data_IF_059293035621
#
_entry.id   IF_059293035621
#
_cell.length_a   1.000
_cell.length_b   1.000
_cell.length_c   1.000
_cell.angle_alpha   90.00
_cell.angle_beta   90.00
_cell.angle_gamma   90.00
#
_symmetry.space_group_name_H-M   'P 1'
#
loop_
_entity.id
_entity.type
_entity.pdbx_description
1 polymer ?
#
# COMPACT_ATOMS: atom_id res chain seq x y z
N UNK A 1 -55.45 -23.72 6.18
CA UNK A 1 -54.17 -25.11 5.85
C UNK A 1 -53.12 -24.57 5.50
N UNK A 2 -52.35 -25.54 6.74
CA UNK A 2 -50.73 -24.91 7.51
C UNK A 2 -49.81 -24.94 6.25
N UNK A 3 -49.76 -22.95 6.84
CA UNK A 3 -48.81 -22.44 6.84
C UNK A 3 -47.45 -22.97 8.07
N UNK A 4 -46.89 -24.24 7.77
CA UNK A 4 -46.06 -24.59 8.70
C UNK A 4 -44.66 -23.69 8.65
N UNK A 5 -44.54 -23.28 10.06
CA UNK A 5 -43.63 -22.41 10.28
C UNK A 5 -42.00 -22.93 10.02
N UNK A 6 -41.73 -21.79 8.81
CA UNK A 6 -40.42 -21.83 8.06
C UNK A 6 -39.37 -22.35 9.46
N UNK A 7 -38.73 -23.42 9.56
CA UNK A 7 -37.82 -23.85 10.63
C UNK A 7 -36.57 -22.95 10.10
N UNK A 8 -35.93 -22.66 11.35
CA UNK A 8 -35.27 -21.47 11.16
C UNK A 8 -33.65 -22.03 10.88
N UNK A 9 -33.66 -21.38 9.18
CA UNK A 9 -32.15 -22.03 8.54
C UNK A 9 -31.18 -22.15 9.08
N UNK A 10 -30.56 -23.47 9.77
CA UNK A 10 -29.28 -23.72 10.66
C UNK A 10 -28.46 -22.92 9.67
N UNK A 11 -27.35 -21.98 10.58
CA UNK A 11 -26.86 -21.29 10.57
C UNK A 11 -25.18 -21.74 10.00
N UNK A 12 -25.06 -23.07 10.62
CA UNK A 12 -24.08 -23.59 10.73
C UNK A 12 -24.42 -24.99 9.79
N UNK A 13 -23.00 -24.98 8.87
CA UNK A 13 -22.53 -25.95 8.02
C UNK A 13 -23.38 -27.20 9.54
N UNK A 14 -23.53 -28.32 8.55
CA UNK A 14 -23.55 -29.87 9.42
C UNK A 14 -22.52 -30.67 8.92
N UNK A 15 -21.37 -30.74 8.11
CA UNK A 15 -20.41 -31.50 7.82
C UNK A 15 -19.65 -30.59 7.11
N UNK A 16 -17.79 -31.20 7.10
CA UNK A 16 -16.94 -30.16 6.38
C UNK A 16 -17.29 -29.78 4.78
N UNK A 17 -17.25 -30.32 4.07
CA UNK A 17 -18.16 -30.27 2.75
C UNK A 17 -18.85 -29.05 2.46
N UNK A 18 -19.66 -28.67 3.55
CA UNK A 18 -20.89 -27.79 3.77
C UNK A 18 -19.86 -26.83 4.35
N UNK A 19 -18.88 -26.54 5.05
CA UNK A 19 -18.21 -25.28 5.78
C UNK A 19 -17.64 -24.88 4.68
N UNK A 20 -16.70 -25.59 3.77
CA UNK A 20 -16.09 -25.41 2.49
C UNK A 20 -16.63 -24.46 1.85
N UNK A 21 -18.12 -24.78 1.11
CA UNK A 21 -19.22 -24.07 0.31
C UNK A 21 -19.36 -22.87 1.12
N UNK A 22 -19.50 -22.86 2.16
CA UNK A 22 -20.31 -21.58 2.84
C UNK A 22 -18.78 -20.42 2.75
N UNK A 23 -17.91 -21.21 2.70
CA UNK A 23 -16.21 -20.42 2.82
C UNK A 23 -15.98 -19.54 1.51
N UNK A 24 -16.44 -20.56 0.55
CA UNK A 24 -16.14 -20.53 -0.90
C UNK A 24 -17.10 -19.37 -1.32
N UNK A 25 -18.40 -19.14 -0.93
CA UNK A 25 -19.57 -18.36 -1.00
C UNK A 25 -19.72 -17.21 -0.97
N UNK A 26 -18.55 -17.16 0.50
CA UNK A 26 -18.67 -15.88 1.09
C UNK A 26 -17.44 -14.91 0.30
N UNK A 27 -16.10 -15.57 -0.36
CA UNK A 27 -15.33 -15.13 -1.06
C UNK A 27 -16.18 -14.86 -2.55
N UNK A 28 -17.01 -15.56 -3.24
CA UNK A 28 -17.66 -15.32 -4.28
C UNK A 28 -18.56 -14.16 -4.38
N UNK A 29 -19.39 -14.04 -3.29
CA UNK A 29 -20.03 -12.87 -2.80
C UNK A 29 -19.22 -11.55 -2.90
N UNK A 30 -18.16 -11.55 -1.69
CA UNK A 30 -17.28 -10.67 -1.99
C UNK A 30 -16.86 -9.95 -3.03
N UNK A 31 -16.42 -11.10 -3.58
CA UNK A 31 -15.69 -10.87 -5.62
C UNK A 31 -16.48 -10.00 -6.56
N UNK A 32 -18.14 -10.57 -6.21
CA UNK A 32 -18.99 -10.13 -6.95
C UNK A 32 -19.62 -8.48 -6.64
N UNK A 33 -19.69 -8.42 -5.06
CA UNK A 33 -20.62 -7.25 -4.83
C UNK A 33 -19.28 -6.10 -4.77
N UNK A 34 -18.23 -6.33 -3.87
CA UNK A 34 -17.15 -5.39 -3.94
C UNK A 34 -16.46 -4.86 -5.22
N UNK A 35 -15.94 -3.97 -5.58
CA UNK A 35 -14.96 -3.06 -6.52
C UNK A 35 -13.59 -3.45 -6.19
N UNK A 36 -13.41 -2.95 -4.89
CA UNK A 36 -11.86 -3.31 -4.55
C UNK A 36 -10.94 -4.56 -4.33
N UNK A 37 -12.32 -5.68 -3.77
CA UNK A 37 -11.76 -7.31 -4.17
C UNK A 37 -12.00 -7.14 -5.30
N UNK A 38 -12.34 -7.36 -6.56
CA UNK A 38 -12.32 -7.42 -8.39
C UNK A 38 -10.62 -6.86 -8.38
N UNK A 39 -10.44 -5.59 -8.32
CA UNK A 39 -9.28 -4.94 -8.24
C UNK A 39 -8.18 -6.11 -7.49
N UNK A 40 -8.21 -6.52 -6.31
CA UNK A 40 -6.78 -6.76 -5.80
C UNK A 40 -6.98 -8.21 -6.22
N UNK A 41 -8.29 -9.18 -6.75
CA UNK A 41 -7.77 -10.63 -7.67
C UNK A 41 -7.35 -10.26 -8.69
N UNK A 42 -7.60 -9.43 -9.58
CA UNK A 42 -6.88 -8.74 -11.03
C UNK A 42 -5.26 -8.72 -10.74
N UNK A 43 -5.40 -7.67 -9.57
CA UNK A 43 -3.53 -7.62 -9.48
C UNK A 43 -3.13 -9.06 -8.92
N UNK A 44 -3.32 -10.14 -8.05
CA UNK A 44 -2.97 -11.04 -7.68
C UNK A 44 -2.73 -11.85 -9.07
N UNK A 45 -3.59 -12.08 -9.48
CA UNK A 45 -3.04 -12.66 -11.29
C UNK A 45 -2.25 -11.78 -11.94
N UNK A 46 -2.19 -10.92 -11.83
CA UNK A 46 -0.94 -10.35 -12.77
C UNK A 46 0.41 -10.49 -12.27
N UNK A 47 0.05 -10.07 -10.52
CA UNK A 47 1.45 -10.37 -9.96
C UNK A 47 2.17 -11.76 -10.15
N UNK A 48 1.14 -13.08 -9.88
CA UNK A 48 1.39 -14.22 -9.76
C UNK A 48 1.87 -14.31 -11.91
N UNK A 49 1.19 -14.26 -12.65
CA UNK A 49 1.80 -14.52 -13.94
C UNK A 49 2.87 -14.36 -13.86
N UNK A 50 3.06 -12.76 -13.31
CA UNK A 50 4.65 -12.07 -13.82
C UNK A 50 5.57 -13.35 -13.32
N UNK A 51 5.43 -13.41 -11.96
CA UNK A 51 6.45 -14.28 -11.16
C UNK A 51 6.69 -15.49 -12.12
N UNK A 52 5.70 -16.20 -12.82
CA UNK A 52 5.85 -17.24 -13.37
C UNK A 52 6.64 -17.50 -14.40
N UNK A 53 6.51 -16.00 -15.36
CA UNK A 53 7.19 -15.90 -16.64
C UNK A 53 8.32 -15.16 -16.57
N UNK A 54 9.12 -14.57 -15.34
CA UNK A 54 9.91 -13.89 -14.73
C UNK A 54 11.11 -14.99 -13.88
N UNK A 55 10.39 -16.06 -13.94
CA UNK A 55 10.82 -17.58 -13.29
C UNK A 55 11.50 -17.15 -11.90
N UNK A 56 10.89 -16.31 -10.88
CA UNK A 56 11.87 -15.95 -10.01
C UNK A 56 11.89 -17.57 -9.11
N UNK A 57 12.41 -17.57 -8.13
CA UNK A 57 12.96 -18.60 -6.61
C UNK A 57 11.49 -18.86 -6.08
N UNK A 58 11.96 -20.08 -6.00
CA UNK A 58 10.84 -20.87 -4.89
C UNK A 58 10.42 -19.71 -3.59
N UNK A 59 11.27 -19.51 -3.11
CA UNK A 59 11.23 -18.28 -1.97
C UNK A 59 10.58 -17.20 -2.48
N UNK A 60 10.99 -16.49 -3.28
CA UNK A 60 10.59 -15.11 -3.66
C UNK A 60 8.90 -15.24 -4.39
N UNK A 61 8.57 -16.17 -4.96
CA UNK A 61 7.53 -16.94 -5.19
C UNK A 61 6.83 -17.23 -4.13
N UNK A 62 7.18 -17.70 -2.68
CA UNK A 62 6.39 -18.12 -1.82
C UNK A 62 6.29 -16.51 -1.30
N UNK A 63 7.06 -15.84 -0.91
CA UNK A 63 6.65 -14.27 -0.37
C UNK A 63 5.62 -13.57 -1.08
N UNK A 64 5.48 -13.56 -2.57
CA UNK A 64 4.38 -12.93 -3.47
C UNK A 64 3.58 -13.48 -3.32
N UNK A 65 2.91 -15.09 -3.10
CA UNK A 65 1.95 -15.49 -2.63
C UNK A 65 1.53 -14.91 -1.37
N UNK A 66 2.27 -14.77 -0.33
CA UNK A 66 2.27 -15.01 0.79
C UNK A 66 1.61 -13.22 1.11
N UNK A 67 2.14 -12.64 0.14
CA UNK A 67 2.05 -11.10 0.17
C UNK A 67 0.61 -10.63 -0.48
N UNK A 68 0.56 -11.59 -1.59
CA UNK A 68 -1.41 -11.46 -2.68
C UNK A 68 -2.42 -11.79 -1.42
N UNK A 69 -2.25 -13.05 -0.81
CA UNK A 69 -3.10 -13.79 0.24
C UNK A 69 -3.05 -12.49 1.31
N UNK A 70 -1.95 -11.93 1.53
CA UNK A 70 -2.76 -11.16 2.76
C UNK A 70 -3.54 -9.98 2.59
N UNK A 71 -3.24 -9.53 1.45
CA UNK A 71 -4.06 -8.17 1.06
C UNK A 71 -5.51 -8.84 0.53
N UNK A 72 -5.86 -10.05 -0.46
CA UNK A 72 -7.12 -10.76 -0.13
C UNK A 72 -7.86 -11.01 1.17
N UNK A 73 -7.08 -11.41 2.35
CA UNK A 73 -7.71 -11.41 3.45
C UNK A 73 -7.81 -10.10 4.38
N UNK A 74 -6.93 -9.03 4.16
CA UNK A 74 -7.61 -7.98 4.76
C UNK A 74 -8.66 -7.11 4.11
N UNK A 75 -8.73 -7.51 2.57
CA UNK A 75 -10.12 -7.06 2.17
C UNK A 75 -11.18 -7.89 2.10
N UNK A 76 -11.39 -9.13 2.62
CA UNK A 76 -12.50 -10.21 3.00
C UNK A 76 -12.63 -9.49 4.52
N UNK A 77 -12.08 -9.28 5.22
CA UNK A 77 -12.24 -8.67 7.08
C UNK A 77 -12.50 -7.47 6.45
N UNK A 78 -12.00 -6.63 5.86
CA UNK A 78 -12.90 -4.74 5.60
C UNK A 78 -14.17 -5.50 5.44
N UNK A 79 -14.51 -5.99 4.01
CA UNK A 79 -15.85 -6.54 3.72
C UNK A 79 -16.84 -6.98 4.77
N UNK A 80 -16.30 -7.75 5.85
CA UNK A 80 -16.92 -8.53 6.49
C UNK A 80 -17.61 -7.14 7.57
N UNK A 81 -16.28 -6.71 8.31
CA UNK A 81 -16.76 -5.45 8.65
C UNK A 81 -17.09 -4.30 8.45
N UNK A 82 -17.71 -4.10 7.24
CA UNK A 82 -18.65 -3.26 6.95
C UNK A 82 -19.66 -3.52 6.93
N UNK A 83 -20.09 -5.01 6.84
CA UNK A 83 -21.24 -5.59 6.50
C UNK A 83 -21.93 -5.57 7.83
N UNK A 84 -21.41 -5.79 8.99
CA UNK A 84 -21.59 -5.92 10.00
C UNK A 84 -21.72 -4.42 10.49
N UNK A 85 -21.13 -3.70 10.33
CA UNK A 85 -21.38 -2.35 10.83
C UNK A 85 -22.62 -1.66 10.06
N UNK A 86 -22.70 -2.18 9.09
CA UNK A 86 -23.89 -1.27 8.08
C UNK A 86 -25.46 -2.32 8.55
N UNK A 87 -25.19 -3.83 8.77
CA UNK A 87 -26.07 -4.20 9.91
C UNK A 87 -26.53 -3.71 10.99
N UNK A 88 -25.77 -3.53 11.97
CA UNK A 88 -25.85 -2.69 13.00
C UNK A 88 -26.02 -1.09 13.45
N UNK A 89 -25.77 -0.15 12.49
CA UNK A 89 -25.59 1.16 12.43
C UNK A 89 -26.19 1.81 10.68
N UNK A 90 -26.78 0.89 10.40
CA UNK A 90 -27.54 1.78 8.97
C UNK A 90 -27.60 2.90 8.73
N UNK A 91 -27.35 3.98 9.55
CA UNK A 91 -27.18 5.33 9.51
C UNK A 91 -25.63 5.71 10.08
N UNK A 92 -25.30 7.14 9.69
CA UNK A 92 -24.70 7.29 9.88
C UNK A 92 -24.28 8.18 11.58
N UNK A 93 -22.96 6.86 11.86
CA UNK A 93 -22.73 6.99 13.26
C UNK A 93 -21.19 7.76 13.30
N UNK A 94 -20.63 8.16 14.08
CA UNK A 94 -19.19 8.76 14.01
C UNK A 94 -18.54 7.25 14.32
N UNK A 95 -18.54 6.95 15.27
CA UNK A 95 -17.78 5.47 15.39
C UNK A 95 -17.97 4.48 14.10
N UNK A 96 -19.21 4.14 13.83
CA UNK A 96 -18.77 3.73 12.59
C UNK A 96 -18.18 3.82 11.29
N UNK A 97 -18.13 5.29 11.35
CA UNK A 97 -16.69 5.66 10.16
C UNK A 97 -15.91 5.66 10.68
N UNK A 98 -15.18 5.06 12.52
CA UNK A 98 -14.02 5.23 12.68
C UNK A 98 -13.38 3.88 12.08
N UNK A 99 -14.36 2.72 12.68
CA UNK A 99 -14.25 1.18 12.31
C UNK A 99 -14.03 1.40 10.68
N UNK A 100 -14.71 1.72 9.70
CA UNK A 100 -14.66 1.72 8.81
C UNK A 100 -13.52 2.19 7.48
N UNK A 101 -13.12 3.26 8.65
CA UNK A 101 -11.94 3.79 8.17
C UNK A 101 -10.31 3.20 8.61
N UNK A 102 -11.23 2.37 9.85
CA UNK A 102 -9.71 1.49 10.40
C UNK A 102 -9.45 0.16 9.38
N UNK A 103 -10.44 -0.23 9.37
CA UNK A 103 -11.00 -1.68 8.64
C UNK A 103 -9.88 -1.33 6.87
N UNK A 104 -10.35 0.06 6.39
CA UNK A 104 -9.62 0.14 5.17
C UNK A 104 -8.54 0.65 5.24
N UNK A 105 -8.08 0.98 6.33
CA UNK A 105 -6.38 1.51 6.64
C UNK A 105 -5.81 -0.13 6.85
N UNK A 106 -6.52 -1.03 7.19
CA UNK A 106 -5.38 -2.43 7.17
C UNK A 106 -5.54 -3.03 5.72
N UNK A 107 -6.26 -2.90 4.77
CA UNK A 107 -6.37 -3.28 3.46
C UNK A 107 -5.08 -2.26 3.06
N UNK A 108 -5.00 -1.22 3.22
CA UNK A 108 -3.87 -0.05 2.60
C UNK A 108 -2.80 -0.69 2.99
N UNK A 109 -2.41 -0.78 4.10
CA UNK A 109 -1.02 -1.50 4.67
C UNK A 109 -0.44 -2.53 4.55
N UNK A 110 -1.76 -3.33 4.29
CA UNK A 110 -1.41 -4.91 3.31
C UNK A 110 -1.26 -4.77 1.70
N UNK A 111 -1.67 -3.78 1.03
CA UNK A 111 -1.22 -3.50 -0.12
C UNK A 111 0.36 -2.61 -0.27
N UNK A 112 0.66 -2.15 0.77
CA UNK A 112 2.20 -1.06 0.88
C UNK A 112 2.61 -2.16 0.95
N UNK A 113 2.66 -3.02 1.90
CA UNK A 113 3.45 -4.44 2.42
C UNK A 113 3.86 -5.60 0.72
N UNK A 114 2.39 -5.71 0.06
CA UNK A 114 2.77 -6.29 -1.60
C UNK A 114 3.46 -5.59 -1.93
N UNK A 115 3.37 -4.04 -2.52
CA UNK A 115 4.59 -3.52 -3.10
C UNK A 115 5.48 -3.70 -2.88
N UNK A 116 5.86 -3.68 -1.88
CA UNK A 116 7.48 -3.60 -1.32
C UNK A 116 7.99 -4.87 -1.48
N UNK A 117 7.58 -6.11 -1.06
CA UNK A 117 7.77 -7.29 -1.47
C UNK A 117 7.89 -7.92 -3.04
N UNK A 118 7.17 -7.14 -3.42
CA UNK A 118 6.94 -7.07 -5.13
C UNK A 118 8.01 -6.82 -5.82
N UNK A 119 8.51 -5.76 -5.28
CA UNK A 119 9.19 -4.56 -5.93
C UNK A 119 10.61 -5.53 -5.42
N UNK A 120 10.74 -5.86 -4.26
CA UNK A 120 12.03 -6.58 -4.05
C UNK A 120 12.11 -7.77 -4.88
N UNK A 121 10.76 -8.52 -4.40
CA UNK A 121 11.35 -9.79 -5.54
C UNK A 121 11.13 -9.56 -7.05
N UNK A 122 10.52 -8.87 -7.79
CA UNK A 122 10.61 -8.81 -9.34
C UNK A 122 11.50 -7.93 -9.93
N UNK A 123 12.11 -6.80 -9.00
CA UNK A 123 13.21 -5.94 -9.96
C UNK A 123 14.26 -6.60 -10.27
N UNK A 124 14.77 -7.60 -9.29
CA UNK A 124 16.14 -8.12 -9.45
C UNK A 124 16.40 -8.93 -11.24
N UNK A 125 15.34 -9.82 -11.47
CA UNK A 125 14.40 -10.53 -13.04
C UNK A 125 13.85 -9.52 -13.66
N UNK A 126 13.68 -8.86 -13.27
CA UNK A 126 13.16 -7.68 -14.45
C UNK A 126 13.73 -7.15 -15.34
N UNK A 127 15.14 -6.02 -14.16
CA UNK A 127 15.70 -5.52 -14.69
C UNK A 127 17.10 -6.38 -15.48
N UNK A 128 17.63 -7.40 -14.46
CA UNK A 128 18.30 -8.20 -15.15
C UNK A 128 18.42 -8.78 -16.41
N UNK A 129 16.80 -9.14 -16.65
CA UNK A 129 16.41 -9.36 -18.25
C UNK A 129 16.37 -8.16 -19.35
N UNK A 130 15.95 -7.53 -18.78
CA UNK A 130 15.70 -6.06 -19.94
C UNK A 130 17.24 -5.40 -19.68
N UNK A 131 17.99 -5.35 -18.74
CA UNK A 131 19.34 -5.15 -19.20
C UNK A 131 20.04 -5.75 -20.14
N UNK A 132 19.99 -6.86 -20.02
CA UNK A 132 20.26 -7.82 -20.97
C UNK A 132 20.30 -8.09 -22.49
N UNK A 133 19.06 -7.37 -22.66
CA UNK A 133 18.29 -6.52 -24.07
C UNK A 133 19.13 -5.78 -24.48
N UNK A 134 18.73 -4.64 -23.38
CA UNK A 134 19.55 -3.11 -23.80
C UNK A 134 21.22 -2.92 -23.59
N UNK A 135 21.84 -3.64 -23.04
CA UNK A 135 23.34 -3.33 -22.91
C UNK A 135 23.41 -2.38 -21.73
N UNK A 136 22.62 -2.42 -20.84
CA UNK A 136 22.87 -1.60 -19.93
C UNK A 136 23.61 -2.02 -18.56
N UNK A 137 24.24 -0.86 -17.94
CA UNK A 137 25.15 -1.22 -16.85
C UNK A 137 23.83 -1.74 -15.81
N UNK A 138 24.67 -2.37 -14.81
CA UNK A 138 24.42 -3.16 -13.39
C UNK A 138 22.77 -2.51 -12.70
N UNK A 139 21.95 -3.56 -11.99
CA UNK A 139 21.08 -2.79 -11.60
C UNK A 139 21.09 -1.91 -10.32
N UNK A 140 20.78 -0.93 -10.15
CA UNK A 140 20.65 0.40 -9.17
C UNK A 140 20.54 -0.37 -7.82
N UNK A 141 21.13 -0.31 -6.90
CA UNK A 141 20.57 -0.55 -5.34
C UNK A 141 19.48 -0.34 -4.77
N UNK A 142 18.50 -0.60 -5.77
CA UNK A 142 17.15 0.28 -4.76
C UNK A 142 16.49 -0.01 -3.81
N UNK A 143 17.13 -0.99 -3.29
CA UNK A 143 17.00 -1.43 -1.52
C UNK A 143 16.79 0.44 -0.66
N UNK A 144 18.29 0.56 -0.86
CA UNK A 144 18.19 2.37 0.13
C UNK A 144 16.75 2.94 -0.12
N UNK A 145 16.47 3.21 -1.60
CA UNK A 145 15.37 3.91 -1.72
C UNK A 145 13.83 3.60 -1.30
N UNK A 146 13.74 2.04 -1.48
CA UNK A 146 12.60 1.79 -0.72
C UNK A 146 12.19 1.78 0.37
N UNK A 147 13.66 1.31 1.63
CA UNK A 147 13.35 1.18 2.81
C UNK A 147 13.67 2.68 3.59
N UNK A 148 14.25 3.82 2.62
CA UNK A 148 13.85 5.58 2.86
C UNK A 148 12.29 6.15 2.57
N UNK A 149 11.74 5.56 1.43
CA UNK A 149 10.31 5.98 1.18
C UNK A 149 9.52 5.28 2.11
N UNK A 150 9.97 4.14 2.93
CA UNK A 150 8.67 3.32 3.58
C UNK A 150 8.90 4.06 5.29
N UNK A 151 10.50 4.27 5.38
CA UNK A 151 10.50 4.92 7.07
C UNK A 151 10.46 6.05 6.87
N UNK A 152 10.40 6.97 5.97
CA UNK A 152 10.22 8.17 6.10
C UNK A 152 8.05 8.42 6.04
N UNK A 153 7.85 7.60 5.34
CA UNK A 153 6.06 7.50 5.23
C UNK A 153 5.82 7.45 6.79
N UNK A 154 6.22 6.29 7.03
CA UNK A 154 6.01 6.07 8.67
C UNK A 154 6.12 6.39 9.85
N UNK A 155 7.35 7.42 9.87
CA UNK A 155 7.74 8.68 10.74
C UNK A 155 7.06 9.80 10.37
N UNK A 156 5.96 10.42 8.89
CA UNK A 156 5.50 11.15 8.36
C UNK A 156 4.33 10.83 9.14
N UNK A 157 3.12 9.68 9.44
CA UNK A 157 2.42 9.09 9.99
C UNK A 157 2.78 9.52 11.28
N UNK A 158 3.64 8.98 11.83
CA UNK A 158 3.46 8.66 13.52
C UNK A 158 3.86 10.26 13.86
N UNK A 159 4.30 11.38 13.23
CA UNK A 159 4.70 12.42 13.71
C UNK A 159 3.23 13.46 13.46
N UNK A 160 2.72 12.94 12.59
CA UNK A 160 1.13 13.66 11.87
C UNK A 160 0.00 12.94 13.46
N UNK A 161 0.22 11.44 13.56
CA UNK A 161 -0.49 11.03 15.05
C UNK A 161 0.12 12.08 16.21
N UNK A 162 0.91 11.87 16.35
CA UNK A 162 1.31 12.70 17.46
C UNK A 162 1.17 14.29 17.60
N UNK A 163 1.34 14.88 16.37
CA UNK A 163 0.67 16.14 16.27
C UNK A 163 -0.35 17.31 16.61
N UNK A 164 -1.45 16.10 16.27
CA UNK A 164 -2.84 15.93 16.75
C UNK A 164 -3.53 17.20 15.79
N UNK A 165 -3.03 17.65 14.48
CA UNK A 165 -2.99 19.01 13.75
C UNK A 165 -3.68 18.15 12.41
N UNK A 166 -4.57 18.84 11.89
CA UNK A 166 -4.50 18.75 10.10
C UNK A 166 -5.85 17.29 9.68
N UNK A 167 -5.85 17.59 8.58
CA UNK A 167 -6.33 15.77 7.96
C UNK A 167 -4.97 15.08 7.88
N UNK A 168 -5.26 13.90 7.37
CA UNK A 168 -3.69 13.33 6.71
C UNK A 168 -3.55 13.84 5.29
N UNK A 169 -4.24 13.72 4.66
CA UNK A 169 -4.03 14.31 3.33
C UNK A 169 -4.56 15.91 2.88
N UNK A 170 -4.83 16.78 4.08
CA UNK A 170 -5.27 18.00 4.14
C UNK A 170 -4.94 18.94 5.59
N UNK A 171 -3.34 19.18 5.54
CA UNK A 171 -2.70 19.74 6.11
C UNK A 171 -1.63 18.80 7.29
N UNK A 172 -1.24 19.73 8.54
CA UNK A 172 -0.99 18.80 9.56
C UNK A 172 0.76 19.14 9.54
N UNK A 173 1.67 18.79 10.53
CA UNK A 173 3.34 18.65 10.55
C UNK A 173 3.04 17.54 10.73
N UNK A 174 4.77 16.84 9.71
CA UNK A 174 5.19 17.16 8.37
C UNK A 174 4.76 17.41 7.05
N UNK A 175 4.24 18.03 5.99
CA UNK A 175 4.22 17.68 4.89
C UNK A 175 4.58 16.04 3.93
N UNK A 176 3.68 15.70 4.22
CA UNK A 176 4.00 14.04 3.43
C UNK A 176 4.82 14.28 2.12
N UNK A 177 3.87 14.53 1.12
CA UNK A 177 4.34 15.00 -0.28
C UNK A 177 5.42 15.78 0.00
N UNK A 178 6.06 16.46 0.66
CA UNK A 178 7.74 16.94 0.65
C UNK A 178 8.32 16.35 1.19
N UNK A 179 7.99 15.01 2.26
CA UNK A 179 8.70 14.03 2.74
C UNK A 179 9.20 13.30 1.43
N UNK A 180 7.96 12.23 1.16
CA UNK A 180 8.51 11.76 0.09
C UNK A 180 9.05 11.98 -1.69
N UNK A 181 8.78 13.32 -1.33
CA UNK A 181 9.20 13.88 -2.97
C UNK A 181 11.02 13.91 -2.98
N UNK A 182 11.34 15.27 -1.91
CA UNK A 182 12.54 15.02 -1.42
C UNK A 182 13.68 14.03 -0.86
N UNK A 183 12.69 12.61 -0.39
CA UNK A 183 13.30 11.49 -0.06
C UNK A 183 13.85 10.78 -1.62
N UNK A 184 12.85 10.72 -2.82
CA UNK A 184 12.88 9.94 -3.48
C UNK A 184 13.81 11.07 -4.36
N UNK A 185 14.35 12.59 -4.44
CA UNK A 185 15.20 13.36 -5.24
C UNK A 185 16.29 12.78 -4.43
N UNK A 186 16.65 12.77 -3.03
CA UNK A 186 17.86 12.28 -2.27
C UNK A 186 18.32 11.14 -2.80
N UNK A 187 17.79 9.85 -2.72
CA UNK A 187 18.02 8.72 -3.40
C UNK A 187 18.06 8.80 -5.00
N UNK A 188 17.80 9.09 -5.43
CA UNK A 188 18.10 9.05 -6.87
C UNK A 188 19.64 10.08 -6.81
N UNK A 189 19.67 11.10 -6.23
CA UNK A 189 21.20 11.99 -6.22
C UNK A 189 22.36 10.77 -5.87
N UNK A 190 22.20 10.11 -4.62
CA UNK A 190 22.82 9.00 -4.56
C UNK A 190 23.27 8.08 -4.99
N UNK A 191 22.44 7.72 -6.18
CA UNK A 191 22.32 6.68 -7.11
C UNK A 191 23.69 6.52 -8.28
N UNK A 192 24.20 8.11 -7.87
CA UNK A 192 25.40 7.94 -9.24
C UNK A 192 24.96 8.26 -10.27
N UNK A 193 24.02 8.43 -11.02
CA UNK A 193 23.06 8.60 -12.20
C UNK A 193 23.83 10.15 -12.42
N UNK A 194 23.37 10.69 -14.11
CA UNK A 194 24.04 11.70 -14.51
C UNK A 194 23.59 13.33 -13.42
N UNK A 195 24.01 14.22 -14.01
CA UNK A 195 23.65 14.90 -12.73
C UNK A 195 22.64 15.63 -13.50
N UNK A 196 22.19 15.58 -15.06
CA UNK A 196 20.86 16.09 -15.16
C UNK A 196 19.68 15.55 -14.86
N UNK A 197 20.04 13.86 -14.37
CA UNK A 197 18.72 13.14 -13.86
C UNK A 197 18.43 13.84 -12.79
N UNK A 198 19.58 14.03 -11.88
CA UNK A 198 19.60 14.71 -10.37
C UNK A 198 18.73 16.03 -10.52
N UNK A 199 19.18 16.80 -11.26
CA UNK A 199 18.10 17.94 -10.72
C UNK A 199 17.09 18.10 -11.43
N UNK A 200 16.72 17.53 -12.32
CA UNK A 200 15.18 16.95 -12.93
C UNK A 200 14.30 16.54 -11.62
N UNK A 201 14.84 15.53 -10.74
CA UNK A 201 14.02 15.22 -9.63
C UNK A 201 14.08 15.91 -8.57
N UNK A 202 15.32 16.40 -8.29
CA UNK A 202 15.02 17.77 -7.53
C UNK A 202 14.09 19.11 -8.06
N UNK A 203 14.31 19.41 -8.87
CA UNK A 203 13.02 20.16 -9.47
C UNK A 203 11.73 19.26 -9.11
N UNK A 204 11.43 18.73 -9.43
CA UNK A 204 10.33 17.45 -9.38
C UNK A 204 9.98 17.71 -8.19
N UNK A 205 10.73 17.07 -6.86
CA UNK A 205 10.53 16.97 -5.33
C UNK A 205 10.16 19.03 -5.30
N UNK A 206 10.45 20.44 -5.30
CA UNK A 206 10.34 21.40 -5.44
C UNK A 206 9.09 22.00 -6.13
N UNK A 207 8.37 21.23 -7.29
CA UNK A 207 7.33 21.32 -7.79
C UNK A 207 5.82 20.60 -6.89
N UNK A 208 6.48 19.76 -6.52
CA UNK A 208 5.40 18.80 -5.84
C UNK A 208 5.27 19.46 -4.52
N UNK A 209 6.44 20.05 -3.57
CA UNK A 209 6.22 20.65 -2.73
C UNK A 209 5.57 21.92 -2.56
N UNK A 210 5.41 22.82 -3.76
CA UNK A 210 5.20 24.09 -4.13
C UNK A 210 3.73 24.22 -4.51
N UNK A 211 3.30 23.11 -4.68
CA UNK A 211 1.83 22.30 -5.31
C UNK A 211 1.26 22.57 -4.06
N UNK A 212 1.79 22.28 -2.84
CA UNK A 212 1.27 21.80 -1.53
C UNK A 212 0.73 23.63 -0.91
N UNK A 213 1.41 24.47 -0.91
CA UNK A 213 1.46 26.11 -0.76
C UNK A 213 0.63 26.83 -1.82
N UNK A 214 0.68 26.14 -3.10
CA UNK A 214 -0.58 26.93 -3.70
C UNK A 214 -1.63 26.48 -3.46
N UNK A 215 -2.23 25.56 -3.05
CA UNK A 215 -3.52 24.79 -2.66
C UNK A 215 -3.69 25.31 -1.34
N UNK A 216 -2.75 26.05 -0.68
CA UNK A 216 -3.06 26.61 0.76
C UNK A 216 -3.34 25.43 1.82
N UNK A 217 -2.51 23.99 1.57
CA UNK A 217 -2.99 22.85 2.00
C UNK A 217 -1.84 22.83 3.17
N UNK A 218 -0.75 23.46 2.98
CA UNK A 218 0.43 23.40 3.82
C UNK A 218 1.11 24.55 3.79
N UNK A 219 1.70 24.92 5.26
CA UNK A 219 2.92 26.55 5.40
C UNK A 219 3.69 26.07 5.09
N UNK A 220 4.66 27.48 4.74
CA UNK A 220 6.54 26.67 4.09
C UNK A 220 6.92 26.11 5.54
N UNK A 221 6.53 26.21 6.16
CA UNK A 221 7.57 25.26 7.54
C UNK A 221 6.93 24.05 7.72
N UNK A 222 6.25 23.59 7.45
CA UNK A 222 5.34 22.34 7.08
C UNK A 222 6.07 21.67 6.29
N UNK A 223 6.05 22.35 4.90
CA UNK A 223 6.62 21.96 3.65
C UNK A 223 8.21 21.48 3.48
N UNK A 224 8.95 22.56 4.82
CA UNK A 224 10.10 22.50 4.78
C UNK A 224 10.75 21.44 5.88
N UNK A 225 9.96 21.26 6.90
CA UNK A 225 9.85 20.07 8.05
C UNK A 225 9.62 19.21 7.58
N UNK A 226 8.78 18.76 6.15
CA UNK A 226 8.77 17.28 5.41
C UNK A 226 9.86 17.34 4.28
N UNK A 227 10.56 18.46 4.12
CA UNK A 227 11.30 17.64 3.17
C UNK A 227 13.01 17.55 3.55
N UNK A 228 13.06 18.25 5.15
CA UNK A 228 14.66 17.87 5.92
C UNK A 228 14.23 16.72 6.70
N UNK A 229 12.91 16.21 6.61
CA UNK A 229 12.52 14.84 7.06
C UNK A 229 13.31 13.57 6.14
N UNK A 230 12.34 14.48 4.38
CA UNK A 230 12.74 12.89 3.62
C UNK A 230 14.32 12.70 3.18
N UNK A 231 15.11 13.91 3.24
CA UNK A 231 16.52 13.67 3.19
C UNK A 231 17.07 13.40 3.86
N UNK A 232 17.07 13.78 5.83
CA UNK A 232 17.90 13.29 6.45
C UNK A 232 17.14 11.62 6.90
N UNK A 233 16.31 11.48 6.89
CA UNK A 233 16.46 9.74 6.95
C UNK A 233 16.19 9.31 5.90
N UNK A 234 16.57 9.77 4.88
CA UNK A 234 17.51 8.93 3.49
C UNK A 234 18.94 8.95 3.25
N UNK A 235 19.61 9.77 3.72
CA UNK A 235 21.14 10.18 3.97
C UNK A 235 20.87 9.21 5.18
N UNK A 236 20.53 8.78 6.49
CA UNK A 236 20.83 8.01 7.36
C UNK A 236 21.06 6.66 6.91
N UNK A 237 19.81 6.48 6.21
CA UNK A 237 19.86 5.08 6.01
C UNK A 237 20.74 4.57 4.89
N UNK A 238 21.66 5.51 3.74
CA UNK A 238 22.44 5.49 2.93
C UNK A 238 23.65 5.20 3.67
N UNK A 239 24.12 5.99 4.92
CA UNK A 239 25.19 5.68 5.30
C UNK A 239 25.40 4.80 6.17
N UNK A 240 24.13 3.95 6.63
CA UNK A 240 24.38 2.96 7.28
C UNK A 240 24.12 1.37 6.50
N UNK A 241 24.13 1.52 4.79
CA UNK A 241 23.97 0.01 4.10
C UNK A 241 25.35 0.07 3.36
#
# INVERSE_FOLDING_TARGET
>A
MNSSPEQPKQLKPGNWYQSVNCAIEGIIWAARTQRHMRIHLMAAVGVLLAAVILRVSALEFILLTLAVILVLFAELFNTAIEVVVDLVSPEYHPLAKIIKDLAAGAVLMACIGAVVLGYLALSSHFFGTLGRGLGLLEPPKGEVAVVSILIVVILVVLFKALSGRGRPLYGGMPSGHSAVAFSIATAVALSGVAPAVILLTLMLAVMVSHSRLLMEIHSLVEVLAGALLGISVTLSIYFLL
#
